data_IF_084680135913
#
_entry.id   IF_084680135913
#
_cell.length_a   1.000
_cell.length_b   1.000
_cell.length_c   1.000
_cell.angle_alpha   90.00
_cell.angle_beta   90.00
_cell.angle_gamma   90.00
#
_symmetry.space_group_name_H-M   'P 1'
#
loop_
_entity.id
_entity.type
_entity.pdbx_description
1 polymer ?
#
# COMPACT_ATOMS: atom_id res chain seq x y z
N UNK A 1 16.47 13.29 -0.22
CA UNK A 1 16.27 12.19 0.35
C UNK A 1 17.01 11.39 1.50
N UNK A 2 18.12 11.87 2.02
CA UNK A 2 18.56 11.67 3.28
C UNK A 2 19.00 12.91 4.24
N UNK A 3 18.68 13.13 5.32
CA UNK A 3 18.54 14.70 6.22
C UNK A 3 19.96 15.09 6.14
N UNK A 4 20.45 15.93 6.28
CA UNK A 4 21.98 15.99 6.43
C UNK A 4 22.12 16.09 7.46
N UNK A 5 21.38 16.10 8.59
CA UNK A 5 21.36 16.45 10.32
C UNK A 5 21.04 15.67 10.76
N UNK A 6 20.79 14.21 10.40
CA UNK A 6 20.64 12.75 11.37
C UNK A 6 21.77 12.66 11.76
N UNK A 7 22.34 12.34 13.12
CA UNK A 7 23.36 11.55 13.90
C UNK A 7 23.45 10.23 13.53
N UNK A 8 22.33 9.71 12.48
CA UNK A 8 22.91 8.33 12.38
C UNK A 8 23.32 7.93 10.54
N UNK A 9 24.30 6.94 10.75
CA UNK A 9 24.75 6.71 9.17
C UNK A 9 23.91 6.61 8.51
N UNK A 10 24.10 6.61 6.98
CA UNK A 10 23.45 6.80 5.64
C UNK A 10 22.98 5.56 5.69
N UNK A 11 24.00 4.24 6.06
CA UNK A 11 23.40 3.29 5.68
C UNK A 11 22.09 2.43 6.88
N UNK A 12 22.28 3.03 7.83
CA UNK A 12 21.21 2.60 8.28
C UNK A 12 19.73 3.60 7.92
N UNK A 13 19.65 4.76 7.51
CA UNK A 13 18.60 5.30 6.92
C UNK A 13 17.90 4.23 5.65
N UNK A 14 19.30 3.21 4.83
CA UNK A 14 18.58 2.80 4.29
C UNK A 14 17.61 1.54 4.78
N UNK A 15 17.95 1.11 5.98
CA UNK A 15 16.94 0.18 6.46
C UNK A 15 15.83 1.18 6.83
N UNK A 16 15.82 1.85 7.50
CA UNK A 16 14.75 2.61 8.13
C UNK A 16 14.17 3.06 7.14
N UNK A 17 14.21 2.82 5.68
CA UNK A 17 13.42 3.77 4.36
C UNK A 17 12.14 2.50 4.06
N UNK A 18 11.57 2.37 4.51
CA UNK A 18 10.07 1.26 4.36
C UNK A 18 9.74 1.77 3.38
N UNK A 19 10.02 0.65 2.34
CA UNK A 19 9.34 0.69 1.02
C UNK A 19 8.11 -0.18 0.96
N UNK A 20 7.26 -0.05 -0.26
CA UNK A 20 6.34 -0.81 -0.16
C UNK A 20 6.41 -2.12 0.17
N UNK A 21 7.36 -2.81 -0.47
CA UNK A 21 7.83 -4.09 -0.22
C UNK A 21 8.30 -4.79 0.93
N UNK A 22 8.76 -3.90 1.78
CA UNK A 22 9.04 -4.03 3.23
C UNK A 22 8.53 -4.27 3.62
N UNK A 23 6.87 -2.94 3.66
CA UNK A 23 5.79 -3.17 4.19
C UNK A 23 4.97 -4.24 3.59
N UNK A 24 4.75 -4.60 2.69
CA UNK A 24 3.92 -6.01 2.56
C UNK A 24 4.52 -7.46 3.07
N UNK A 25 6.07 -7.77 3.12
CA UNK A 25 6.63 -8.73 3.88
C UNK A 25 5.99 -8.36 5.43
N UNK A 26 6.36 -7.64 5.99
CA UNK A 26 6.17 -7.55 6.84
C UNK A 26 4.35 -8.02 7.60
N UNK A 27 3.47 -6.68 6.51
CA UNK A 27 2.07 -7.33 6.86
C UNK A 27 1.89 -8.80 7.06
N UNK A 28 2.59 -9.22 5.75
CA UNK A 28 2.29 -11.04 5.72
C UNK A 28 2.28 -11.61 7.06
N UNK A 29 3.28 -10.97 7.63
CA UNK A 29 4.06 -12.00 8.62
C UNK A 29 2.83 -11.53 9.87
N UNK A 30 2.61 -10.28 10.01
CA UNK A 30 1.63 -9.82 10.80
C UNK A 30 0.12 -10.15 11.22
N UNK A 31 -0.44 -10.39 9.52
CA UNK A 31 -1.53 -10.98 9.40
C UNK A 31 -1.70 -12.41 9.26
N UNK A 32 -0.32 -13.50 9.60
CA UNK A 32 -0.15 -15.09 9.45
C UNK A 32 -0.26 -15.11 11.05
N UNK A 33 0.50 -13.78 11.80
CA UNK A 33 0.40 -14.23 13.43
C UNK A 33 -1.05 -14.30 13.64
N UNK A 34 -1.67 -13.01 13.54
CA UNK A 34 -3.08 -12.53 13.72
C UNK A 34 -3.93 -13.81 13.39
N UNK A 35 -3.99 -14.84 12.23
CA UNK A 35 -4.40 -15.98 11.25
C UNK A 35 -4.79 -16.86 12.49
N UNK A 36 -3.64 -16.84 13.45
CA UNK A 36 -3.22 -17.79 14.35
C UNK A 36 -4.38 -17.68 15.43
N UNK A 37 -4.92 -16.67 15.87
CA UNK A 37 -5.80 -16.01 16.86
C UNK A 37 -7.32 -15.80 16.14
N UNK A 38 -7.07 -14.89 15.76
CA UNK A 38 -8.36 -14.75 14.83
C UNK A 38 -8.93 -15.33 13.67
N UNK A 39 -10.10 -16.54 14.53
CA UNK A 39 -10.81 -17.43 13.47
C UNK A 39 -11.96 -16.20 12.77
N UNK A 40 -12.68 -15.56 13.75
CA UNK A 40 -13.69 -14.73 13.10
C UNK A 40 -13.87 -13.85 12.44
N UNK A 41 -14.70 -13.69 11.31
CA UNK A 41 -14.70 -12.43 10.38
C UNK A 41 -14.57 -11.34 11.17
N UNK A 42 -15.94 -11.19 12.13
CA UNK A 42 -15.61 -9.97 13.37
C UNK A 42 -14.38 -9.54 13.49
N UNK A 43 -13.79 -10.64 14.23
CA UNK A 43 -12.33 -10.16 15.22
C UNK A 43 -11.33 -9.25 14.19
N UNK A 44 -11.30 -9.95 12.78
CA UNK A 44 -10.58 -8.94 11.71
C UNK A 44 -11.30 -7.51 11.17
N UNK A 45 -12.75 -7.47 11.29
CA UNK A 45 -13.36 -6.13 11.00
C UNK A 45 -12.98 -5.66 12.67
N UNK A 46 -12.88 -6.25 13.90
CA UNK A 46 -12.91 -5.12 15.31
C UNK A 46 -11.24 -4.60 15.11
N UNK A 47 -10.36 -5.54 14.31
CA UNK A 47 -9.03 -5.61 14.24
C UNK A 47 -8.34 -4.30 12.91
N UNK A 48 -9.40 -4.50 12.20
CA UNK A 48 -9.43 -3.83 11.32
C UNK A 48 -9.53 -1.89 11.45
N UNK A 49 -10.66 -2.39 12.53
CA UNK A 49 -11.44 -0.53 13.15
C UNK A 49 -10.28 -0.21 14.13
N UNK A 50 -9.86 -1.14 14.89
CA UNK A 50 -8.64 -0.64 16.02
C UNK A 50 -7.44 -0.29 15.12
N UNK A 51 -7.00 -0.76 13.93
CA UNK A 51 -5.77 -0.14 13.67
C UNK A 51 -6.14 1.15 13.11
N UNK A 52 -6.99 0.89 12.19
CA UNK A 52 -7.62 2.56 11.61
C UNK A 52 -7.46 3.86 12.78
N UNK A 53 -8.14 3.31 13.92
CA UNK A 53 -8.31 4.58 14.92
C UNK A 53 -6.78 4.24 16.34
N UNK A 54 -6.42 3.75 15.87
CA UNK A 54 -4.97 3.55 17.12
C UNK A 54 -3.77 3.99 16.52
N UNK A 55 -3.49 3.84 14.71
CA UNK A 55 -2.26 3.92 14.31
C UNK A 55 -1.91 5.84 14.00
N UNK A 56 -3.00 6.87 14.69
CA UNK A 56 -2.59 7.72 14.31
C UNK A 56 -2.20 8.57 15.85
N UNK A 57 -2.24 7.83 16.94
CA UNK A 57 -2.11 8.08 18.41
C UNK A 57 -0.70 7.61 18.12
N UNK A 58 0.20 6.68 17.70
CA UNK A 58 1.29 6.30 17.83
C UNK A 58 2.51 6.84 16.97
N UNK A 59 1.50 7.93 15.99
CA UNK A 59 2.71 8.66 15.28
C UNK A 59 4.06 9.68 15.78
N UNK A 60 4.89 9.42 15.63
CA UNK A 60 6.26 9.92 16.05
C UNK A 60 6.39 10.06 17.70
N UNK A 61 5.55 8.99 18.23
CA UNK A 61 5.86 8.48 20.01
C UNK A 61 6.98 7.84 19.91
N UNK A 62 7.31 7.78 21.07
CA UNK A 62 9.18 7.07 21.38
C UNK A 62 10.12 7.81 21.16
N UNK A 63 9.91 8.90 20.84
CA UNK A 63 11.26 10.55 20.53
C UNK A 63 12.64 10.03 21.93
N UNK A 64 11.64 9.40 22.68
CA UNK A 64 12.37 9.75 24.16
C UNK A 64 13.47 8.21 24.27
N UNK A 65 13.08 8.02 23.86
CA UNK A 65 13.49 5.86 23.32
C UNK A 65 15.18 5.94 23.10
N UNK A 66 15.15 7.19 22.78
CA UNK A 66 16.81 7.36 22.15
C UNK A 66 17.35 6.25 20.60
N UNK A 67 18.15 5.49 21.11
CA UNK A 67 18.34 4.68 19.94
C UNK A 67 17.57 3.20 19.90
N UNK A 68 16.17 3.13 20.03
CA UNK A 68 15.13 2.45 20.41
C UNK A 68 14.13 3.29 19.47
N UNK A 69 14.07 4.60 19.32
CA UNK A 69 13.08 5.43 18.20
C UNK A 69 13.26 4.68 17.13
N UNK A 70 14.14 4.48 16.22
CA UNK A 70 14.03 4.85 14.81
C UNK A 70 13.66 3.15 14.58
N UNK A 71 14.11 2.02 15.36
CA UNK A 71 13.38 0.60 15.36
C UNK A 71 11.90 0.53 15.62
N UNK A 72 11.15 1.44 16.24
CA UNK A 72 9.76 1.46 15.95
C UNK A 72 8.94 2.39 14.96
N UNK A 73 9.82 2.88 14.25
CA UNK A 73 9.03 3.32 13.59
C UNK A 73 8.63 3.31 11.91
N UNK A 74 9.63 1.98 11.64
CA UNK A 74 8.99 1.31 10.70
C UNK A 74 7.34 0.92 10.93
N UNK A 75 7.07 0.58 12.29
CA UNK A 75 5.67 -0.15 12.32
C UNK A 75 4.79 1.89 12.73
N UNK A 76 5.16 2.28 13.76
CA UNK A 76 4.11 3.60 13.74
C UNK A 76 4.35 4.36 12.67
N UNK A 77 5.24 4.72 12.08
CA UNK A 77 5.33 6.36 11.24
C UNK A 77 5.88 7.54 11.91
N UNK A 78 6.73 8.51 12.08
CA UNK A 78 7.29 9.51 12.12
C UNK A 78 6.00 10.52 12.48
N UNK A 79 6.14 11.35 12.94
CA UNK A 79 4.82 12.43 13.27
C UNK A 79 4.93 13.22 12.31
N UNK A 80 3.56 13.52 12.21
CA UNK A 80 2.97 14.78 10.79
C UNK A 80 3.56 15.90 11.38
N UNK A 81 4.34 16.70 10.58
CA UNK A 81 5.01 17.99 10.53
C UNK A 81 4.73 18.56 9.51
N UNK A 82 3.74 19.05 9.22
CA UNK A 82 3.59 19.93 7.63
C UNK A 82 4.80 20.55 7.03
N UNK A 83 4.71 19.95 6.37
CA UNK A 83 6.22 21.06 5.19
C UNK A 83 7.26 19.45 5.45
N UNK A 84 7.07 18.67 6.35
CA UNK A 84 8.02 17.63 6.31
C UNK A 84 8.08 16.24 5.68
N UNK A 85 8.60 15.76 4.99
CA UNK A 85 8.35 14.69 4.33
C UNK A 85 8.57 13.39 5.17
N UNK A 86 7.75 12.34 5.62
CA UNK A 86 8.27 11.11 6.18
C UNK A 86 9.26 10.45 5.93
N UNK A 87 10.22 10.20 6.65
CA UNK A 87 11.40 9.06 6.42
C UNK A 87 10.97 7.79 6.14
N UNK A 88 9.78 8.02 6.78
CA UNK A 88 8.78 6.59 6.77
C UNK A 88 7.88 6.21 5.91
N UNK A 89 8.00 6.18 3.95
CA UNK A 89 6.66 6.11 3.25
C UNK A 89 5.43 5.24 3.99
N UNK A 90 5.99 3.87 3.87
CA UNK A 90 4.98 2.84 4.29
C UNK A 90 5.06 1.83 6.31
N UNK A 91 5.02 2.74 6.96
CA UNK A 91 4.79 2.26 8.17
C UNK A 91 3.82 1.23 8.42
N UNK A 92 3.86 0.09 8.71
CA UNK A 92 2.90 -1.01 8.89
C UNK A 92 1.35 -0.59 9.60
N UNK A 93 1.30 0.30 10.90
CA UNK A 93 -0.12 0.47 11.43
C UNK A 93 -0.67 1.08 10.49
N UNK A 94 -0.15 2.08 10.11
CA UNK A 94 -1.23 3.43 9.04
C UNK A 94 -2.01 2.51 7.78
N UNK A 95 -0.99 1.49 7.39
CA UNK A 95 -1.08 0.48 5.93
C UNK A 95 -1.74 -0.81 5.79
N UNK A 96 -1.69 -1.41 7.70
CA UNK A 96 -2.36 -2.72 7.94
C UNK A 96 -3.76 -2.92 7.85
N UNK A 97 -4.51 -1.92 7.50
CA UNK A 97 -5.93 -2.07 7.73
C UNK A 97 -6.07 -2.47 6.07
N UNK A 98 -5.60 -2.32 4.91
CA UNK A 98 -5.39 -2.34 3.55
C UNK A 98 -5.64 -4.02 3.12
N UNK A 99 -4.81 -4.66 4.13
CA UNK A 99 -4.27 -6.01 3.80
C UNK A 99 -5.40 -6.89 4.40
N UNK A 100 -5.57 -6.02 5.98
CA UNK A 100 -6.56 -6.88 6.66
C UNK A 100 -8.26 -6.80 6.03
N UNK A 101 -8.54 -5.96 5.07
CA UNK A 101 -10.02 -5.46 4.42
C UNK A 101 -9.65 -7.13 3.00
N UNK A 102 -8.44 -6.90 2.60
CA UNK A 102 -7.76 -7.73 1.37
C UNK A 102 -8.50 -9.22 1.52
N UNK A 103 -7.71 -9.41 3.26
CA UNK A 103 -8.10 -11.15 3.71
C UNK A 103 -9.36 -11.33 4.21
N UNK A 104 -10.41 -10.18 4.36
CA UNK A 104 -11.49 -10.30 4.87
C UNK A 104 -12.39 -10.79 3.32
N UNK A 105 -11.66 -10.07 2.49
CA UNK A 105 -12.93 -10.70 1.11
C UNK A 105 -11.92 -11.63 0.56
N UNK A 106 -11.01 -12.23 0.67
CA UNK A 106 -10.40 -13.59 0.63
C UNK A 106 -10.83 -14.56 1.47
N UNK A 107 -11.04 -14.46 2.42
CA UNK A 107 -11.95 -15.60 3.46
C UNK A 107 -13.34 -15.98 2.95
N UNK A 108 -14.19 -15.07 2.62
CA UNK A 108 -14.75 -15.28 2.07
C UNK A 108 -15.12 -15.82 0.88
N UNK A 109 -14.28 -15.78 -0.12
CA UNK A 109 -14.15 -16.67 -1.46
C UNK A 109 -13.53 -17.89 -0.76
N UNK A 110 -12.64 -17.97 0.04
CA UNK A 110 -12.19 -19.91 0.39
C UNK A 110 -13.31 -20.19 1.24
N UNK A 111 -14.76 -19.53 1.59
CA UNK A 111 -15.50 -20.23 2.22
C UNK A 111 -16.97 -20.58 1.24
N UNK A 112 -16.71 -20.46 0.17
CA UNK A 112 -17.46 -20.79 -1.18
C UNK A 112 -18.79 -19.78 -1.07
N UNK A 113 -18.48 -18.40 -0.72
CA UNK A 113 -19.24 -17.65 -0.83
C UNK A 113 -19.57 -17.05 -2.09
N UNK A 114 -20.64 -17.31 -2.78
CA UNK A 114 -21.03 -16.63 -4.50
C UNK A 114 -20.62 -15.18 -4.39
N UNK A 115 -19.95 -14.82 -5.75
CA UNK A 115 -19.24 -13.75 -6.30
C UNK A 115 -20.22 -12.90 -5.67
N UNK A 116 -21.79 -12.77 -6.16
CA UNK A 116 -22.52 -11.76 -5.79
C UNK A 116 -22.36 -11.45 -4.38
N UNK A 117 -22.78 -12.47 -3.35
CA UNK A 117 -22.63 -12.55 -2.25
C UNK A 117 -21.34 -11.53 -1.68
N UNK A 118 -20.35 -11.41 -2.16
CA UNK A 118 -19.15 -10.91 -1.64
C UNK A 118 -19.23 -9.98 -1.73
N UNK A 119 -19.55 -9.02 -3.35
CA UNK A 119 -19.90 -7.76 -3.82
C UNK A 119 -20.96 -6.83 -3.12
N UNK A 120 -21.80 -7.99 -2.93
CA UNK A 120 -22.98 -7.25 -2.32
C UNK A 120 -22.61 -6.60 -0.80
N UNK A 121 -21.48 -7.67 0.16
CA UNK A 121 -20.70 -7.31 1.28
C UNK A 121 -19.79 -6.21 0.97
N UNK A 122 -19.55 -6.01 0.10
CA UNK A 122 -18.43 -5.00 -0.15
C UNK A 122 -19.25 -3.78 -0.38
N UNK A 123 -20.04 -3.96 -0.82
CA UNK A 123 -21.00 -2.64 -1.35
C UNK A 123 -21.48 -1.75 0.10
N UNK A 124 -22.58 -2.35 1.06
CA UNK A 124 -23.01 -2.32 1.72
C UNK A 124 -21.49 -1.80 2.81
N UNK A 125 -20.34 -2.36 2.94
CA UNK A 125 -18.97 -1.95 3.86
C UNK A 125 -18.78 -0.63 3.28
N UNK A 126 -18.79 -0.15 1.81
CA UNK A 126 -18.37 0.73 1.51
C UNK A 126 -18.88 2.03 1.77
N UNK A 127 -20.39 1.96 1.69
CA UNK A 127 -21.21 2.97 1.56
C UNK A 127 -21.68 3.12 3.42
N UNK A 128 -21.04 2.36 4.58
CA UNK A 128 -21.51 2.39 5.51
C UNK A 128 -19.76 2.89 5.78
N UNK A 129 -18.68 2.88 5.24
CA UNK A 129 -17.37 3.40 5.66
C UNK A 129 -17.11 4.34 4.95
N UNK A 130 -18.08 4.27 3.45
CA UNK A 130 -17.60 5.83 2.62
C UNK A 130 -18.80 7.20 3.77
N UNK A 131 -19.85 7.15 4.06
CA UNK A 131 -20.53 7.87 5.22
C UNK A 131 -20.08 7.98 6.59
N UNK A 132 -19.34 6.99 7.15
CA UNK A 132 -18.90 7.15 8.66
C UNK A 132 -17.41 8.22 8.42
N UNK A 133 -16.98 7.85 7.43
CA UNK A 133 -15.48 8.53 6.64
C UNK A 133 -15.81 9.80 6.35
N UNK A 134 -16.93 10.23 5.61
CA UNK A 134 -17.38 11.31 5.24
C UNK A 134 -18.11 12.34 6.73
N UNK A 135 -18.69 11.20 7.23
CA UNK A 135 -19.47 12.52 9.00
C UNK A 135 -18.16 12.37 9.49
N UNK A 136 -16.81 12.12 9.40
CA UNK A 136 -15.50 12.06 10.18
C UNK A 136 -15.37 13.68 9.98
N UNK A 137 -14.97 13.19 8.29
CA UNK A 137 -14.39 14.31 7.69
C UNK A 137 -14.74 16.30 7.55
N UNK A 138 -16.17 15.69 7.81
CA UNK A 138 -17.70 16.80 7.68
C UNK A 138 -16.91 17.38 9.26
N UNK A 139 -17.43 16.62 9.98
CA UNK A 139 -17.30 17.16 11.72
C UNK A 139 -15.83 17.39 12.16
N UNK A 140 -14.68 16.59 11.81
CA UNK A 140 -13.85 17.21 12.17
C UNK A 140 -12.66 18.44 11.86
N UNK A 141 -12.33 19.04 12.70
CA UNK A 141 -11.28 20.48 12.85
C UNK A 141 -9.98 19.90 12.51
N UNK A 142 -9.44 18.42 12.66
CA UNK A 142 -8.53 18.27 12.25
C UNK A 142 -8.29 17.38 10.42
N UNK A 143 -7.60 17.99 9.42
CA UNK A 143 -7.20 17.80 8.42
C UNK A 143 -7.18 16.01 8.45
N UNK A 144 -8.26 15.50 8.26
CA UNK A 144 -8.29 13.76 8.30
C UNK A 144 -7.41 12.97 7.19
N UNK A 145 -6.88 13.69 6.14
CA UNK A 145 -5.99 13.41 4.90
C UNK A 145 -4.87 13.08 5.55
N UNK A 146 -4.31 13.84 6.52
CA UNK A 146 -3.18 13.71 7.11
C UNK A 146 -2.04 14.40 5.76
N UNK A 147 -1.51 13.20 5.21
CA UNK A 147 -0.08 13.19 4.74
C UNK A 147 -0.50 11.78 3.20
N UNK A 148 0.06 11.70 2.74
CA UNK A 148 0.34 10.80 1.38
C UNK A 148 0.18 9.01 2.41
N UNK A 149 1.24 9.15 3.19
CA UNK A 149 1.17 8.13 3.76
C UNK A 149 0.71 7.42 5.48
N UNK A 150 0.02 8.80 5.72
CA UNK A 150 -0.42 8.74 7.28
C UNK A 150 -2.21 9.03 7.00
N UNK A 151 -3.08 9.00 7.20
CA UNK A 151 -4.26 9.21 7.27
C UNK A 151 -5.25 9.34 8.18
N UNK A 152 -5.69 9.73 8.98
CA UNK A 152 -6.40 9.83 10.05
C UNK A 152 -7.56 8.81 9.46
N UNK A 153 -9.01 8.49 10.43
CA UNK A 153 -9.83 7.60 10.18
C UNK A 153 -10.90 7.93 9.40
N UNK A 154 -11.16 9.25 9.26
CA UNK A 154 -11.63 9.28 8.29
C UNK A 154 -11.76 9.17 6.78
N UNK A 155 -10.36 9.70 6.85
CA UNK A 155 -9.89 9.68 5.46
C UNK A 155 -9.60 7.91 4.64
N UNK A 156 -9.25 7.34 5.84
CA UNK A 156 -9.09 6.10 5.74
C UNK A 156 -10.70 5.00 5.45
N UNK A 157 -10.96 5.87 5.84
CA UNK A 157 -12.74 4.86 5.76
C UNK A 157 -12.89 5.37 4.07
N UNK A 158 -12.86 6.71 4.15
CA UNK A 158 -13.37 7.36 2.94
C UNK A 158 -12.48 6.38 1.32
N UNK A 159 -11.33 6.26 1.71
CA UNK A 159 -10.46 5.22 0.72
C UNK A 159 -10.39 4.13 0.90
N UNK A 160 -10.77 3.17 2.27
CA UNK A 160 -11.36 1.54 1.76
C UNK A 160 -12.60 1.70 1.05
N UNK A 161 -13.24 2.51 1.28
CA UNK A 161 -14.98 2.29 0.60
C UNK A 161 -14.73 2.99 -0.91
N UNK A 162 -13.46 3.75 -1.45
CA UNK A 162 -13.49 3.65 -2.70
C UNK A 162 -12.85 2.05 -3.22
N UNK A 163 -11.55 1.76 -2.74
CA UNK A 163 -10.80 0.43 -2.92
C UNK A 163 -11.85 -0.64 -3.39
N UNK A 164 -13.02 -1.13 -2.24
CA UNK A 164 -13.76 -1.69 -2.47
C UNK A 164 -14.88 -1.56 -3.40
N UNK A 165 -15.13 -0.74 -3.67
CA UNK A 165 -15.85 0.24 -5.23
C UNK A 165 -14.89 -0.06 -6.13
N UNK A 166 -13.96 -0.51 -6.04
CA UNK A 166 -13.22 -0.13 -7.22
C UNK A 166 -12.70 -1.70 -7.18
N UNK A 167 -12.51 -2.75 -6.51
CA UNK A 167 -12.69 -4.26 -6.77
C UNK A 167 -13.50 -4.65 -7.30
N UNK A 168 -14.72 -4.61 -6.33
CA UNK A 168 -16.40 -4.43 -6.74
C UNK A 168 -16.55 -4.62 -8.28
N UNK A 169 -16.39 -3.51 -8.62
CA UNK A 169 -16.42 -2.87 -9.83
C UNK A 169 -15.51 -3.82 -11.04
N UNK A 170 -14.27 -4.42 -10.53
CA UNK A 170 -13.45 -4.90 -11.78
C UNK A 170 -14.00 -6.77 -11.78
N UNK A 171 -14.45 -7.08 -10.15
CA UNK A 171 -15.10 -8.49 -10.05
C UNK A 171 -16.56 -8.65 -11.30
N UNK A 172 -17.06 -7.23 -11.00
CA UNK A 172 -17.95 -7.71 -12.04
C UNK A 172 -18.31 -7.51 -13.30
N UNK A 173 -17.11 -6.44 -13.72
CA UNK A 173 -16.44 -6.74 -15.32
C UNK A 173 -15.96 -7.73 -15.36
N UNK A 174 -15.46 -8.69 -14.98
CA UNK A 174 -14.75 -9.50 -15.29
C UNK A 174 -15.79 -10.72 -16.04
N UNK A 175 -17.47 -10.47 -15.47
CA UNK A 175 -18.23 -11.42 -16.11
C UNK A 175 -19.02 -11.12 -17.34
N UNK A 176 -18.15 -9.30 -17.98
CA UNK A 176 -18.43 -9.34 -19.52
C UNK A 176 -16.92 -9.73 -20.70
N UNK A 177 -16.89 -10.46 -21.73
CA UNK A 177 -16.12 -11.05 -22.34
C UNK A 177 -15.63 -9.38 -23.12
N UNK A 178 -16.76 -8.73 -22.92
CA UNK A 178 -16.09 -7.49 -23.66
C UNK A 178 -14.81 -6.68 -23.17
N UNK A 179 -15.05 -6.67 -21.86
CA UNK A 179 -13.37 -6.50 -21.12
C UNK A 179 -12.46 -7.20 -20.98
N UNK A 180 -12.45 -8.53 -21.25
CA UNK A 180 -11.87 -9.36 -21.12
C UNK A 180 -10.31 -9.03 -21.57
N UNK A 181 -10.01 -8.79 -22.45
CA UNK A 181 -8.95 -8.25 -23.17
C UNK A 181 -8.27 -7.25 -22.08
N UNK A 182 -8.73 -5.69 -21.70
CA UNK A 182 -8.61 -5.12 -20.34
C UNK A 182 -8.22 -5.94 -19.17
N UNK A 183 -9.01 -6.66 -19.32
CA UNK A 183 -8.62 -7.36 -17.64
C UNK A 183 -7.49 -8.27 -17.86
N UNK A 184 -7.38 -8.83 -19.19
CA UNK A 184 -5.80 -9.46 -18.75
C UNK A 184 -4.36 -8.98 -19.09
N UNK A 185 -4.50 -7.38 -19.30
CA UNK A 185 -3.46 -6.82 -19.07
C UNK A 185 -3.37 -6.34 -17.40
N UNK A 186 -4.45 -5.72 -16.86
CA UNK A 186 -4.30 -5.99 -15.61
C UNK A 186 -4.50 -6.81 -14.78
N UNK A 187 -4.53 -7.89 -15.08
CA UNK A 187 -4.28 -9.64 -14.10
C UNK A 187 -2.64 -10.02 -14.34
N UNK A 188 -2.09 -9.47 -15.88
CA UNK A 188 -0.95 -9.29 -15.95
C UNK A 188 -0.14 -8.62 -14.73
N UNK A 189 -0.19 -7.14 -14.94
CA UNK A 189 0.43 -6.74 -13.62
C UNK A 189 0.10 -6.62 -12.28
N UNK A 190 -1.17 -7.21 -11.84
CA UNK A 190 -1.50 -7.68 -10.95
C UNK A 190 -0.88 -9.09 -10.48
N UNK A 191 -0.75 -10.17 -11.25
CA UNK A 191 0.03 -11.23 -10.99
C UNK A 191 1.88 -11.30 -11.14
N UNK A 192 2.07 -10.22 -11.54
CA UNK A 192 3.63 -10.15 -11.41
C UNK A 192 3.95 -8.88 -10.85
N UNK A 193 2.89 -8.22 -10.05
CA UNK A 193 3.34 -7.08 -9.06
C UNK A 193 4.69 -6.77 -8.60
N UNK A 194 5.01 -7.94 -7.76
CA UNK A 194 6.24 -7.55 -6.84
C UNK A 194 7.57 -7.90 -8.03
N UNK A 195 7.53 -7.91 -9.12
CA UNK A 195 8.68 -8.03 -10.11
C UNK A 195 8.24 -6.63 -10.84
N UNK A 196 7.03 -6.26 -11.07
CA UNK A 196 6.79 -4.90 -12.01
C UNK A 196 7.63 -3.98 -10.65
N UNK A 197 7.48 -3.92 -9.51
CA UNK A 197 7.49 -3.07 -8.42
C UNK A 197 9.59 -3.00 -8.33
N UNK A 198 10.38 -3.97 -8.71
CA UNK A 198 11.49 -4.11 -8.39
C UNK A 198 11.92 -3.42 -9.87
N UNK A 199 11.41 -3.58 -11.00
CA UNK A 199 12.23 -2.80 -12.50
C UNK A 199 11.60 -1.62 -12.40
N UNK A 200 10.39 -0.87 -11.07
CA UNK A 200 10.25 0.60 -11.27
C UNK A 200 11.34 0.97 -10.92
N UNK A 201 11.47 -0.11 -9.47
CA UNK A 201 12.43 0.80 -8.74
C UNK A 201 14.28 0.57 -9.17
N UNK A 202 14.28 -0.02 -10.19
CA UNK A 202 15.55 0.51 -11.16
C UNK A 202 15.24 1.37 -12.01
N UNK A 203 14.18 1.44 -12.74
CA UNK A 203 13.54 2.44 -13.52
C UNK A 203 13.82 3.81 -13.01
N UNK A 204 13.08 4.36 -11.84
CA UNK A 204 13.09 5.66 -11.26
C UNK A 204 14.15 5.84 -10.75
N UNK A 205 15.00 4.73 -10.14
CA UNK A 205 15.92 5.11 -9.36
C UNK A 205 17.30 5.24 -10.54
N UNK A 206 17.57 4.80 -11.32
CA UNK A 206 18.32 5.46 -12.33
C UNK A 206 18.08 6.62 -13.20
N UNK A 207 16.67 6.86 -13.49
CA UNK A 207 16.19 7.57 -13.82
C UNK A 207 16.17 9.09 -13.42
N UNK A 208 15.67 8.78 -12.21
CA UNK A 208 16.14 10.57 -11.38
C UNK A 208 18.16 10.94 -11.70
N UNK A 209 18.93 9.94 -11.45
CA UNK A 209 20.33 10.24 -11.80
C UNK A 209 20.14 10.66 -13.23
N UNK A 210 19.66 10.12 -14.29
CA UNK A 210 19.90 10.04 -15.76
C UNK A 210 19.09 11.83 -15.85
N UNK A 211 18.01 12.06 -15.65
CA UNK A 211 17.16 13.33 -16.07
C UNK A 211 17.43 14.29 -14.98
N UNK A 212 18.31 13.77 -14.24
CA UNK A 212 18.49 15.08 -12.94
C UNK A 212 17.37 15.33 -12.28
N UNK A 213 17.48 15.23 -10.71
CA UNK A 213 16.77 15.23 -9.60
C UNK A 213 15.42 16.96 -10.10
N UNK A 214 16.51 18.28 -10.20
CA UNK A 214 15.78 19.27 -10.29
C UNK A 214 14.76 19.37 -11.26
N UNK A 215 15.11 18.95 -12.86
CA UNK A 215 14.33 19.01 -13.76
C UNK A 215 12.50 17.99 -13.89
N UNK A 216 12.36 17.45 -12.62
CA UNK A 216 11.22 16.99 -11.90
C UNK A 216 10.02 17.55 -11.69
N UNK A 217 10.88 18.61 -11.26
CA UNK A 217 9.84 20.42 -10.26
C UNK A 217 8.71 20.58 -11.68
N UNK A 218 8.93 20.32 -13.12
CA UNK A 218 8.27 20.66 -14.02
C UNK A 218 7.06 19.25 -14.32
N UNK A 219 5.25 19.60 -13.42
CA UNK A 219 4.84 18.57 -13.18
C UNK A 219 4.20 18.15 -14.23
N UNK A 220 4.81 19.04 -16.31
CA UNK A 220 4.15 18.52 -17.02
C UNK A 220 5.29 17.23 -17.55
N UNK A 221 6.30 17.16 -17.22
CA UNK A 221 7.39 16.29 -18.21
C UNK A 221 6.89 14.92 -16.75
N UNK A 222 6.63 15.09 -15.44
CA UNK A 222 6.38 14.00 -14.32
C UNK A 222 4.87 13.63 -15.13
N UNK A 223 4.44 14.13 -15.89
CA UNK A 223 2.83 13.80 -16.39
C UNK A 223 3.13 13.06 -18.03
N UNK A 224 4.45 13.53 -18.66
CA UNK A 224 4.44 12.82 -19.64
C UNK A 224 5.44 11.61 -19.62
N UNK A 225 6.19 11.35 -18.51
CA UNK A 225 7.18 10.23 -17.91
C UNK A 225 6.25 9.10 -17.28
N UNK A 226 5.12 9.27 -16.86
CA UNK A 226 4.06 8.23 -16.45
C UNK A 226 3.66 7.33 -17.41
N UNK A 227 3.37 7.66 -18.81
CA UNK A 227 3.06 6.38 -20.05
C UNK A 227 4.42 6.12 -20.35
N UNK A 228 5.23 6.66 -20.35
CA UNK A 228 6.67 6.15 -20.85
C UNK A 228 7.41 4.63 -19.47
N UNK A 229 7.09 4.82 -18.48
CA UNK A 229 7.60 4.14 -17.00
C UNK A 229 6.47 3.12 -17.25
N UNK A 230 5.54 3.17 -17.50
CA UNK A 230 4.42 2.13 -17.96
C UNK A 230 4.83 1.67 -18.96
N UNK A 231 5.07 1.53 -20.18
CA UNK A 231 5.33 1.13 -20.90
C UNK A 231 7.05 0.39 -20.81
N UNK A 232 7.95 0.91 -20.40
CA UNK A 232 8.83 0.33 -20.22
C UNK A 232 8.67 -0.83 -18.94
N UNK A 233 8.42 -0.54 -17.69
CA UNK A 233 8.13 -1.46 -16.84
C UNK A 233 7.34 -2.68 -17.36
N UNK A 234 6.05 -2.53 -18.41
CA UNK A 234 5.45 -3.74 -18.52
C UNK A 234 6.77 -4.57 -19.79
N UNK A 235 7.36 -3.84 -20.85
CA UNK A 235 8.14 -4.60 -21.38
C UNK A 235 9.39 -5.41 -20.84
N UNK A 236 9.73 -4.73 -19.84
CA UNK A 236 11.28 -5.06 -19.44
C UNK A 236 10.75 -6.32 -18.29
N UNK A 237 9.61 -6.24 -18.01
CA UNK A 237 8.75 -7.34 -16.88
C UNK A 237 8.90 -8.66 -17.75
N UNK A 238 7.87 -8.07 -18.70
CA UNK A 238 7.60 -8.96 -19.97
C UNK A 238 8.92 -9.76 -20.49
N UNK A 239 9.93 -9.54 -20.71
CA UNK A 239 11.54 -9.55 -21.14
C UNK A 239 12.06 -10.87 -19.95
N UNK A 240 11.82 -9.91 -18.64
CA UNK A 240 12.56 -11.02 -17.68
C UNK A 240 11.76 -12.24 -17.76
N UNK A 241 10.46 -11.85 -17.33
CA UNK A 241 9.39 -13.22 -17.20
C UNK A 241 9.95 -14.66 -18.40
N UNK A 242 10.47 -14.00 -19.32
CA UNK A 242 11.35 -14.94 -20.71
C UNK A 242 12.83 -15.01 -20.19
N UNK A 243 13.08 -15.04 -19.36
CA UNK A 243 15.03 -15.16 -19.01
C UNK A 243 14.86 -16.13 -17.99
N UNK A 244 15.36 -17.60 -18.40
CA UNK A 244 15.01 -18.80 -17.47
C UNK A 244 16.16 -18.48 -16.49
N UNK A 245 17.41 -17.81 -16.94
CA UNK A 245 18.59 -17.46 -15.99
C UNK A 245 18.15 -16.57 -14.40
N UNK A 246 17.18 -15.66 -15.11
CA UNK A 246 16.50 -14.85 -14.01
C UNK A 246 15.66 -15.51 -13.50
N UNK A 247 14.55 -15.91 -13.82
CA UNK A 247 13.41 -16.47 -12.95
C UNK A 247 13.77 -17.69 -12.14
N UNK A 248 14.89 -18.56 -12.62
CA UNK A 248 15.37 -19.34 -11.34
C UNK A 248 15.56 -18.77 -10.34
N UNK A 249 16.74 -17.95 -10.63
CA UNK A 249 17.16 -16.63 -9.51
C UNK A 249 15.53 -15.98 -8.41
N UNK A 250 14.83 -15.11 -9.21
CA UNK A 250 13.57 -14.56 -8.95
C UNK A 250 12.60 -15.86 -8.13
N UNK A 251 11.83 -16.68 -8.32
CA UNK A 251 11.52 -18.25 -7.84
C UNK A 251 12.12 -18.20 -6.65
N UNK A 252 13.57 -18.15 -6.57
CA UNK A 252 13.79 -18.61 -5.81
C UNK A 252 13.93 -17.45 -4.44
N UNK A 253 13.60 -16.59 -4.82
CA UNK A 253 13.20 -15.07 -3.68
C UNK A 253 11.95 -15.22 -3.15
N UNK A 254 11.29 -16.09 -4.16
CA UNK A 254 9.48 -15.58 -4.10
C UNK A 254 8.86 -16.88 -3.69
N UNK A 255 9.40 -18.56 -3.15
CA UNK A 255 8.84 -19.03 -2.69
C UNK A 255 8.93 -19.20 -1.09
#
# INVERSE_FOLDING_TARGET
>A
YLTPNSDFPVLWQLFYFMDILTFAGLAFIVLALFDLFFKKDWHWVVLGLLVAWAAPLLWGTGRDWGVFYPLVQPFWGNALIPGLESDTPFPVFPWLVYPIVGALIGRAFLRGNALGAVVKKMLVAALLLGASGGLIVFLSKTNQFGDFYRMYPGATFLCIAIDLLWIGMFMLFAKFGVFQKTLDYLTFWSKNITLIYLVQWVLIGFGMVILGYRQLDNSWIVLALIPVFFALSYFATKKLLRSPRFMSVFAWFTR
#
